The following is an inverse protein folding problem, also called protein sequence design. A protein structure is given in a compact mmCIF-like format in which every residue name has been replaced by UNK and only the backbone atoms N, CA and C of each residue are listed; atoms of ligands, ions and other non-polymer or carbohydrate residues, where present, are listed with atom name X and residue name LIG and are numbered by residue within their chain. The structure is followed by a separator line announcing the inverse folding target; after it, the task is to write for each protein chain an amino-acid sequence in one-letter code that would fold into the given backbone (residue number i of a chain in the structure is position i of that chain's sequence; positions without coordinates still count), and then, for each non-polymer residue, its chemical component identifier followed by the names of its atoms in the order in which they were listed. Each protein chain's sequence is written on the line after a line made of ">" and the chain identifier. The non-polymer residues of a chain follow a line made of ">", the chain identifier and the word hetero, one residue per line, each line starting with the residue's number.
data_IF_251531078451
#
_entry.id   IF_251531078451
#
_cell.length_a   1.000
_cell.length_b   1.000
_cell.length_c   1.000
_cell.angle_alpha   90.00
_cell.angle_beta   90.00
_cell.angle_gamma   90.00
#
_symmetry.space_group_name_H-M   'P 1'
#
loop_
_entity.id
_entity.type
_entity.pdbx_description
1 polymer ?
#
# COMPACT_ATOMS: atom_id res chain seq x y z
N UNK A 1 -12.95 -13.86 -15.97
CA UNK A 1 -12.11 -14.35 -14.04
C UNK A 1 -13.35 -14.58 -13.25
N UNK A 2 -13.22 -15.17 -12.17
CA UNK A 2 -14.66 -15.34 -11.08
C UNK A 2 -13.94 -14.14 -9.73
N UNK A 3 -14.99 -13.39 -9.56
CA UNK A 3 -15.23 -12.13 -8.69
C UNK A 3 -14.11 -12.59 -7.68
N UNK A 4 -13.18 -11.62 -7.21
CA UNK A 4 -12.27 -11.70 -6.39
C UNK A 4 -12.83 -11.74 -4.98
N UNK A 5 -12.93 -12.52 -4.04
CA UNK A 5 -13.91 -12.83 -2.39
C UNK A 5 -12.51 -12.68 -1.56
N UNK A 6 -12.94 -12.12 -0.38
CA UNK A 6 -12.45 -11.72 0.63
C UNK A 6 -11.38 -13.27 1.11
N UNK A 7 -12.26 -14.18 1.08
CA UNK A 7 -12.04 -15.44 1.77
C UNK A 7 -10.94 -16.45 0.83
N UNK A 8 -10.72 -16.24 -0.82
CA UNK A 8 -10.28 -16.48 -2.03
C UNK A 8 -8.90 -15.50 -1.34
N UNK A 9 -8.81 -14.03 -1.64
CA UNK A 9 -7.84 -12.91 -1.21
C UNK A 9 -6.76 -13.72 -0.56
N UNK A 10 -7.71 -13.92 1.10
CA UNK A 10 -6.51 -14.60 2.72
C UNK A 10 -6.59 -16.07 1.86
N UNK A 11 -6.91 -16.61 1.61
CA UNK A 11 -6.43 -17.98 1.14
C UNK A 11 -4.90 -17.90 0.57
N UNK A 12 -5.10 -17.09 -0.52
CA UNK A 12 -3.64 -16.76 -2.03
C UNK A 12 -3.06 -16.28 -1.34
N UNK A 13 -3.19 -15.20 -0.10
CA UNK A 13 -1.88 -14.87 0.53
C UNK A 13 -1.10 -15.40 1.34
N UNK A 14 -2.31 -16.15 2.37
CA UNK A 14 -1.60 -17.08 3.22
C UNK A 14 -1.00 -17.94 2.85
N UNK A 15 -0.84 -18.97 1.57
CA UNK A 15 -0.07 -19.38 0.72
C UNK A 15 1.17 -18.52 0.02
N UNK A 16 0.82 -17.74 0.27
CA UNK A 16 2.23 -16.61 -0.48
C UNK A 16 3.30 -15.91 0.62
N UNK A 17 2.15 -16.00 1.61
CA UNK A 17 3.03 -15.48 2.93
C UNK A 17 4.67 -15.99 3.12
N UNK A 18 5.00 -17.27 3.22
CA UNK A 18 6.47 -17.61 3.36
C UNK A 18 7.27 -17.00 1.88
N UNK A 19 6.88 -17.16 1.30
CA UNK A 19 7.74 -17.21 -0.43
C UNK A 19 7.79 -15.82 -0.26
N UNK A 20 6.73 -14.23 0.21
CA UNK A 20 6.70 -12.97 0.56
C UNK A 20 8.13 -12.37 1.25
N UNK A 21 7.54 -13.10 2.81
CA UNK A 21 8.66 -13.30 3.50
C UNK A 21 9.98 -13.22 3.42
N UNK A 22 10.43 -14.26 2.39
CA UNK A 22 11.84 -14.61 2.28
C UNK A 22 12.23 -13.04 1.00
N UNK A 23 11.18 -12.73 0.27
CA UNK A 23 11.62 -12.14 -0.69
C UNK A 23 12.32 -10.34 -0.14
N UNK A 24 11.37 -10.02 1.00
CA UNK A 24 11.77 -9.50 2.20
C UNK A 24 13.15 -9.24 3.19
N UNK A 25 13.41 -10.45 3.18
CA UNK A 25 14.70 -10.64 3.84
C UNK A 25 16.32 -10.53 2.66
N UNK A 26 15.72 -10.41 1.47
CA UNK A 26 16.56 -10.15 0.46
C UNK A 26 16.70 -8.51 0.66
N UNK A 27 18.13 -8.07 1.25
CA UNK A 27 18.63 -7.00 1.50
C UNK A 27 18.15 -5.77 0.26
N UNK A 28 17.12 -5.07 0.36
CA UNK A 28 16.24 -4.58 -0.80
C UNK A 28 17.55 -3.03 -0.88
N UNK A 29 18.34 -2.97 0.43
CA UNK A 29 18.68 -1.58 0.44
C UNK A 29 19.23 -0.48 -0.86
N UNK A 30 20.09 -1.85 -1.43
CA UNK A 30 20.74 -1.16 -2.55
C UNK A 30 20.30 -0.93 -3.76
N UNK A 31 18.84 -1.71 -4.50
CA UNK A 31 17.93 -1.10 -5.26
C UNK A 31 17.20 -0.22 -4.92
N UNK A 32 16.97 0.19 -3.44
CA UNK A 32 15.72 0.91 -3.19
C UNK A 32 16.85 2.63 -3.11
N UNK A 33 18.13 2.53 -2.77
CA UNK A 33 19.03 3.92 -2.72
C UNK A 33 19.69 3.84 -4.47
N UNK A 34 19.55 3.09 -5.30
CA UNK A 34 20.07 3.18 -6.88
C UNK A 34 19.16 3.31 -7.27
N UNK A 35 17.59 3.56 -7.12
CA UNK A 35 16.74 4.34 -8.05
C UNK A 35 16.60 5.30 -8.14
N UNK A 36 17.56 6.15 -7.18
CA UNK A 36 17.43 7.76 -7.38
C UNK A 36 18.99 8.64 -7.96
N UNK A 37 19.56 7.30 -8.12
CA UNK A 37 21.04 7.88 -8.65
C UNK A 37 21.15 7.27 -9.80
N UNK A 38 21.51 7.76 -10.55
CA UNK A 38 21.78 8.06 -11.98
C UNK A 38 21.49 7.50 -13.32
N UNK A 39 20.76 8.27 -14.06
CA UNK A 39 20.21 7.53 -15.46
C UNK A 39 20.93 6.88 -16.33
N UNK A 40 22.42 6.09 -15.84
CA UNK A 40 23.11 5.22 -16.94
C UNK A 40 23.57 3.92 -16.04
N UNK A 41 23.21 3.97 -14.80
CA UNK A 41 23.54 2.54 -14.00
C UNK A 41 21.79 2.02 -13.30
N UNK A 42 21.05 2.48 -13.95
CA UNK A 42 19.75 1.23 -13.86
C UNK A 42 19.31 -0.20 -13.96
N UNK A 43 20.62 -0.66 -15.12
CA UNK A 43 20.89 -2.15 -15.54
C UNK A 43 21.60 -2.90 -14.09
N UNK A 44 22.73 -2.53 -13.69
CA UNK A 44 22.35 -3.48 -12.22
C UNK A 44 22.12 -3.67 -11.23
N UNK A 45 20.99 -2.90 -10.69
CA UNK A 45 20.37 -3.15 -9.46
C UNK A 45 19.01 -4.24 -10.58
N UNK A 46 18.71 -4.12 -11.41
CA UNK A 46 17.51 -5.30 -11.91
C UNK A 46 18.58 -6.06 -12.63
N UNK A 47 19.99 -6.45 -13.31
CA UNK A 47 20.52 -7.55 -12.81
C UNK A 47 20.94 -8.25 -11.92
N UNK A 48 21.04 -7.85 -10.85
CA UNK A 48 20.96 -8.60 -9.50
C UNK A 48 19.33 -9.15 -9.28
N UNK A 49 18.58 -8.22 -9.09
CA UNK A 49 16.79 -8.85 -9.16
C UNK A 49 16.81 -9.90 -10.40
N UNK A 50 17.40 -9.86 -11.52
CA UNK A 50 16.87 -10.43 -12.49
C UNK A 50 17.21 -12.09 -12.59
N UNK A 51 17.57 -12.61 -11.28
CA UNK A 51 17.02 -14.33 -11.01
C UNK A 51 15.84 -14.38 -10.67
N UNK A 52 14.80 -14.22 -10.69
CA UNK A 52 13.23 -14.67 -11.09
C UNK A 52 12.38 -13.68 -11.27
N UNK A 53 11.72 -14.03 -12.47
CA UNK A 53 10.33 -13.32 -12.99
C UNK A 53 9.36 -12.69 -11.76
N UNK A 54 9.20 -12.98 -10.23
CA UNK A 54 8.31 -13.00 -9.41
C UNK A 54 9.11 -11.54 -8.92
N UNK A 55 10.32 -11.88 -8.88
CA UNK A 55 11.06 -10.66 -7.81
C UNK A 55 11.05 -9.38 -8.16
N UNK A 56 10.69 -8.84 -9.88
CA UNK A 56 10.46 -7.85 -10.83
C UNK A 56 8.85 -7.37 -10.24
N UNK A 57 7.88 -8.61 -10.60
CA UNK A 57 6.62 -8.57 -10.26
C UNK A 57 6.50 -7.59 -9.05
N UNK A 58 7.31 -8.02 -7.90
CA UNK A 58 6.75 -7.59 -6.46
C UNK A 58 7.60 -6.03 -6.15
N UNK A 59 8.77 -5.61 -6.68
CA UNK A 59 9.13 -4.62 -6.85
C UNK A 59 8.33 -3.69 -7.25
N UNK A 60 7.62 -3.80 -8.70
CA UNK A 60 6.75 -3.12 -9.30
C UNK A 60 5.65 -3.19 -8.27
N UNK A 61 4.68 -3.91 -7.70
CA UNK A 61 3.54 -3.84 -6.60
C UNK A 61 4.07 -3.09 -5.74
N UNK A 62 5.33 -2.74 -5.16
CA UNK A 62 5.71 -1.79 -4.01
C UNK A 62 5.90 -0.63 -4.70
N UNK A 63 6.14 -0.31 -5.80
CA UNK A 63 6.07 1.11 -6.07
C UNK A 63 4.55 1.33 -6.00
N UNK A 64 4.04 0.47 -6.81
CA UNK A 64 1.72 0.93 -6.52
C UNK A 64 1.54 1.32 -5.68
N UNK A 65 1.74 0.41 -4.04
CA UNK A 65 0.77 0.90 -3.04
C UNK A 65 1.89 1.78 -2.27
N UNK A 66 3.37 2.15 -2.53
CA UNK A 66 3.59 3.55 -2.25
C UNK A 66 2.92 4.29 -2.78
N UNK A 67 2.95 4.64 -4.22
CA UNK A 67 1.90 5.73 -5.00
C UNK A 67 0.93 5.85 -4.40
N UNK A 68 0.14 4.93 -4.21
CA UNK A 68 -1.09 5.10 -3.95
C UNK A 68 -1.34 5.53 -2.57
N UNK A 69 -0.82 4.95 -1.49
CA UNK A 69 -0.63 5.36 0.00
C UNK A 69 -0.26 6.85 0.20
N UNK A 70 0.40 6.82 -0.50
CA UNK A 70 0.74 8.47 -0.72
C UNK A 70 0.23 9.42 -0.80
N UNK A 71 -0.51 9.55 -2.44
CA UNK A 71 -1.51 9.88 -2.92
C UNK A 71 -2.82 9.89 -2.15
N UNK A 72 -3.36 8.91 -0.97
CA UNK A 72 -4.30 8.93 -0.02
C UNK A 72 -3.67 10.29 1.09
N UNK A 73 -2.56 9.49 1.80
CA UNK A 73 -2.08 10.59 2.57
C UNK A 73 -2.20 12.04 2.55
N UNK A 74 -1.43 12.24 1.20
CA UNK A 74 -1.92 13.98 0.49
C UNK A 74 -3.07 14.50 0.59
N UNK A 75 -4.38 13.32 0.24
CA UNK A 75 -5.60 13.61 0.58
C UNK A 75 -6.28 13.99 2.33
N UNK A 76 -5.57 13.35 3.25
CA UNK A 76 -6.28 13.35 4.56
C UNK A 76 -5.41 14.37 5.27
N UNK A 77 -4.07 14.83 4.65
CA UNK A 77 -3.49 16.22 5.08
C UNK A 77 -4.64 17.42 4.71
N UNK A 78 -4.93 17.06 2.83
CA UNK A 78 -5.62 18.25 2.27
C UNK A 78 -7.01 18.16 3.06
N UNK A 79 -7.87 17.10 3.91
CA UNK A 79 -8.84 17.19 4.44
C UNK A 79 -8.85 17.78 5.37
N UNK A 80 -7.76 17.63 6.42
CA UNK A 80 -7.48 18.48 7.63
C UNK A 80 -7.27 19.93 7.71
N UNK A 81 -6.39 20.27 5.87
CA UNK A 81 -6.08 21.65 5.92
C UNK A 81 -7.74 22.34 5.61
N UNK A 82 -8.11 21.84 5.12
CA UNK A 82 -9.40 22.26 4.17
C UNK A 82 -10.32 22.44 5.12
N UNK A 83 -10.46 21.46 6.18
CA UNK A 83 -11.81 20.96 7.40
C UNK A 83 -12.73 20.47 6.62
N UNK A 84 -12.50 19.70 5.36
CA UNK A 84 -13.19 18.77 4.91
C UNK A 84 -13.25 17.14 5.67
N UNK A 85 -14.93 16.65 5.23
CA UNK A 85 -14.90 15.43 6.22
C UNK A 85 -14.04 14.45 5.16
N UNK A 86 -13.71 13.08 6.11
CA UNK A 86 -13.50 12.25 5.27
C UNK A 86 -14.56 11.15 4.17
N UNK A 87 -13.83 11.10 3.01
CA UNK A 87 -15.35 10.25 1.95
C UNK A 87 -15.55 9.00 3.00
N UNK A 88 -16.91 8.49 3.05
CA UNK A 88 -17.39 7.71 3.30
C UNK A 88 -17.50 6.29 2.54
N UNK A 89 -17.02 5.43 2.55
CA UNK A 89 -17.38 3.80 1.13
C UNK A 89 -18.09 4.15 1.22
N UNK A 90 -18.76 4.61 -0.53
CA UNK A 90 -20.19 4.23 -0.62
C UNK A 90 -20.08 3.09 -2.10
N UNK A 91 -20.89 2.61 -2.36
CA UNK A 91 -21.01 1.84 -3.72
C UNK A 91 -22.23 2.74 -4.13
N UNK A 92 -21.59 3.50 -5.45
CA UNK A 92 -22.07 4.24 -6.67
C UNK A 92 -21.41 5.37 -7.29
N UNK A 93 -22.19 6.30 -8.33
CA UNK A 93 -21.88 7.83 -8.32
C UNK A 93 -21.14 8.63 -7.11
N UNK A 94 -21.29 8.55 -5.95
CA UNK A 94 -20.79 9.07 -4.59
C UNK A 94 -19.20 8.88 -4.64
N UNK A 95 -18.82 7.74 -5.22
CA UNK A 95 -17.84 6.81 -4.54
C UNK A 95 -16.43 7.97 -4.65
N UNK A 96 -17.03 8.88 -5.63
CA UNK A 96 -15.62 10.30 -5.72
C UNK A 96 -15.84 11.42 -5.23
N UNK A 97 -16.72 11.38 -3.96
CA UNK A 97 -16.62 12.40 -2.64
C UNK A 97 -15.92 13.71 -2.77
N UNK A 98 -14.45 13.59 -2.26
CA UNK A 98 -13.81 14.92 -2.01
C UNK A 98 -12.71 15.12 -3.33
N UNK A 99 -12.71 13.52 -3.75
CA UNK A 99 -11.49 13.47 -4.89
C UNK A 99 -11.58 14.52 -6.24
N UNK A 100 -12.75 14.83 -6.60
CA UNK A 100 -12.30 16.23 -7.85
C UNK A 100 -12.07 17.04 -6.97
N UNK A 101 -12.45 17.37 -5.99
CA UNK A 101 -11.82 18.84 -5.49
C UNK A 101 -10.34 18.71 -5.18
N UNK A 102 -9.84 17.62 -4.29
CA UNK A 102 -8.65 17.58 -4.19
C UNK A 102 -7.89 17.29 -5.38
N UNK A 103 -8.27 16.54 -6.26
CA UNK A 103 -7.23 17.03 -7.66
C UNK A 103 -7.15 18.39 -8.30
N UNK A 104 -8.22 19.10 -8.23
CA UNK A 104 -8.16 20.27 -9.14
C UNK A 104 -7.62 21.13 -8.04
N UNK A 105 -7.47 21.40 -6.48
CA UNK A 105 -6.88 21.89 -5.87
C UNK A 105 -5.27 21.77 -5.62
N UNK A 106 -5.14 20.53 -5.53
CA UNK A 106 -3.75 19.70 -5.40
C UNK A 106 -2.62 19.66 -6.90
N UNK A 107 -3.47 20.35 -7.62
CA UNK A 107 -2.75 20.45 -9.15
C UNK A 107 -2.65 19.20 -9.72
N UNK A 108 -3.28 18.31 -9.31
CA UNK A 108 -2.82 16.37 -9.68
C UNK A 108 -3.47 16.77 -11.14
N UNK A 109 -3.25 15.80 -12.01
CA UNK A 109 -3.87 15.30 -13.27
C UNK A 109 -5.24 15.02 -12.94
N UNK A 110 -5.85 15.32 -13.73
CA UNK A 110 -7.64 14.39 -13.56
C UNK A 110 -7.45 13.27 -14.83
N UNK A 111 -6.63 12.70 -14.64
CA UNK A 111 -7.05 11.10 -15.11
C UNK A 111 -7.45 10.31 -14.65
N UNK A 112 -8.03 9.54 -15.38
CA UNK A 112 -8.59 7.96 -14.93
C UNK A 112 -7.56 7.14 -14.07
N UNK A 113 -6.82 7.51 -14.04
CA UNK A 113 -5.59 6.40 -13.74
C UNK A 113 -5.23 6.86 -11.87
N UNK A 114 -5.12 8.55 -12.06
CA UNK A 114 -5.48 9.31 -10.75
C UNK A 114 -6.21 8.64 -10.01
N UNK A 115 -7.35 9.04 -10.42
CA UNK A 115 -8.79 8.32 -9.55
C UNK A 115 -8.66 7.27 -9.07
N UNK A 116 -8.17 6.18 -10.06
CA UNK A 116 -7.67 4.69 -9.66
C UNK A 116 -6.97 4.54 -8.58
N UNK A 117 -5.63 5.36 -8.71
CA UNK A 117 -4.84 5.16 -8.33
C UNK A 117 -5.02 5.94 -6.30
N UNK A 118 -5.70 7.07 -6.29
CA UNK A 118 -6.67 7.54 -4.93
C UNK A 118 -7.66 6.40 -4.26
N UNK A 119 -8.52 5.79 -5.10
CA UNK A 119 -9.23 5.12 -4.47
C UNK A 119 -8.47 3.47 -4.26
N UNK A 120 -7.31 3.21 -4.73
CA UNK A 120 -6.68 1.87 -4.46
C UNK A 120 -5.96 2.72 -3.09
N UNK A 121 -5.67 3.18 -2.94
CA UNK A 121 -4.81 4.22 -1.56
C UNK A 121 -5.78 4.60 -0.33
N UNK A 122 -7.00 4.94 -0.48
CA UNK A 122 -8.24 5.14 0.51
C UNK A 122 -8.37 3.50 0.67
N UNK A 123 -8.59 2.79 -0.07
CA UNK A 123 -7.86 0.77 0.52
C UNK A 123 -7.76 0.72 1.29
N UNK A 124 -6.08 0.80 1.24
CA UNK A 124 -5.11 0.60 1.43
C UNK A 124 -4.90 1.35 3.31
N UNK A 125 -4.90 2.55 2.98
CA UNK A 125 -5.14 3.32 4.20
C UNK A 125 -6.61 3.33 5.50
N UNK A 126 -7.28 2.36 4.63
CA UNK A 126 -8.31 1.47 5.66
C UNK A 126 -7.94 0.63 6.60
N UNK A 127 -7.55 -0.49 5.83
CA UNK A 127 -6.36 -1.37 6.49
C UNK A 127 -5.20 -0.73 7.46
N UNK A 128 -4.38 0.11 7.12
CA UNK A 128 -3.74 0.90 7.83
C UNK A 128 -4.69 1.43 8.98
N UNK A 129 -5.39 1.59 8.97
CA UNK A 129 -6.46 2.23 10.18
C UNK A 129 -7.03 1.20 10.94
N UNK A 130 -7.15 0.26 10.77
CA UNK A 130 -7.92 -1.23 11.15
C UNK A 130 -6.96 -1.51 12.03
N UNK A 131 -5.78 -2.13 11.43
CA UNK A 131 -4.49 -3.81 11.78
C UNK A 131 -3.65 -2.70 12.20
N UNK A 132 -3.50 -1.20 11.55
CA UNK A 132 -1.69 -0.43 12.18
C UNK A 132 -0.93 -0.84 11.00
N UNK A 133 0.10 -0.29 11.32
CA UNK A 133 1.53 0.05 9.96
C UNK A 133 1.97 -1.45 9.39
N UNK A 134 2.34 -1.00 8.11
CA UNK A 134 2.59 -2.24 7.51
C UNK A 134 1.55 -3.34 7.29
N UNK A 135 0.39 -3.32 7.47
CA UNK A 135 -0.39 -4.24 7.11
C UNK A 135 -0.82 -3.70 5.21
N UNK A 136 -0.21 -2.93 4.71
CA UNK A 136 -0.20 -2.65 3.83
C UNK A 136 0.61 -3.59 2.73
N UNK A 137 1.26 -3.25 3.07
CA UNK A 137 2.77 -4.37 2.50
C UNK A 137 2.34 -6.29 2.28
N UNK A 138 1.38 -6.45 3.15
CA UNK A 138 1.53 -7.36 3.09
C UNK A 138 0.55 -7.99 2.13
N UNK A 139 -0.56 -7.26 1.30
CA UNK A 139 -0.78 -7.15 0.14
C UNK A 139 -0.18 -7.18 -0.98
N UNK A 140 1.18 -7.16 -1.42
CA UNK A 140 2.04 -7.25 -2.64
C UNK A 140 2.25 -8.64 -3.10
N UNK A 141 1.86 -10.08 -2.29
CA UNK A 141 1.54 -10.68 -3.28
C UNK A 141 0.20 -11.42 -4.05
N UNK A 142 -0.64 -10.57 -3.59
CA UNK A 142 -2.07 -10.69 -4.09
C UNK A 142 -3.01 -9.26 -4.35
N UNK A 143 -1.80 -8.35 -4.62
CA UNK A 143 -1.99 -7.26 -5.07
C UNK A 143 -3.26 -6.76 -6.53
N UNK A 144 -2.86 -8.14 -7.59
CA UNK A 144 -4.22 -7.64 -8.21
C UNK A 144 -5.71 -8.28 -8.29
N UNK A 145 -5.27 -8.98 -7.18
CA UNK A 145 -6.70 -9.66 -6.76
C UNK A 145 -7.84 -8.37 -5.31
N UNK A 146 -6.48 -7.85 -4.80
CA UNK A 146 -7.26 -6.90 -4.13
C UNK A 146 -7.41 -5.92 -4.81
N UNK A 147 -7.15 -5.66 -5.79
CA UNK A 147 -7.86 -3.96 -6.81
C UNK A 147 -9.29 -4.31 -7.09
N UNK A 148 -9.34 -5.55 -7.27
CA UNK A 148 -10.70 -6.32 -7.81
C UNK A 148 -11.77 -6.68 -6.99
N UNK A 149 -11.42 -6.42 -5.63
CA UNK A 149 -12.72 -6.36 -4.70
C UNK A 149 -13.70 -5.46 -4.98
N UNK A 150 -14.57 -5.77 -4.77
CA UNK A 150 -15.68 -4.95 -4.09
C UNK A 150 -16.20 -4.27 -2.90
N UNK A 151 -16.75 -3.30 -2.49
CA UNK A 151 -17.02 -3.10 -1.17
C UNK A 151 -16.84 -4.10 0.11
N UNK A 152 -18.08 -4.64 -0.54
CA UNK A 152 -18.98 -5.93 0.49
C UNK A 152 -17.42 -6.82 0.56
N UNK A 153 -16.64 -7.49 -0.14
CA UNK A 153 -15.74 -8.11 -0.02
C UNK A 153 -14.65 -7.74 0.86
N UNK A 154 -14.24 -6.29 0.53
CA UNK A 154 -13.24 -5.36 1.38
C UNK A 154 -13.77 -5.32 2.88
N UNK A 155 -14.80 -5.04 3.26
CA UNK A 155 -15.25 -5.32 4.36
C UNK A 155 -15.21 -6.20 5.23
N UNK A 156 -15.77 -7.12 4.47
CA UNK A 156 -15.44 -8.84 4.78
C UNK A 156 -14.15 -9.21 4.80
N UNK A 157 -13.10 -9.07 4.07
CA UNK A 157 -11.86 -8.97 4.62
C UNK A 157 -11.47 -8.57 5.82
N UNK A 158 -11.83 -7.44 6.00
CA UNK A 158 -11.27 -6.97 7.16
C UNK A 158 -11.85 -7.64 8.40
N UNK A 159 -13.01 -8.00 8.03
CA UNK A 159 -13.94 -8.36 9.21
C UNK A 159 -13.18 -10.26 9.44
N UNK A 160 -12.89 -10.65 8.65
CA UNK A 160 -11.82 -11.53 8.49
C UNK A 160 -10.56 -11.73 9.06
N UNK A 161 -10.00 -10.27 8.59
CA UNK A 161 -8.11 -10.35 9.06
C UNK A 161 -8.73 -9.91 10.89
N UNK A 162 -9.76 -9.45 10.94
CA UNK A 162 -9.94 -9.22 12.23
C UNK A 162 -10.13 -10.88 13.06
N UNK A 163 -10.95 -11.69 12.16
CA UNK A 163 -10.62 -13.16 13.35
C UNK A 163 -9.32 -13.66 13.65
N UNK A 164 -9.81 -14.52 14.51
CA UNK A 164 -8.71 -15.85 15.05
C UNK A 164 -8.08 -16.41 14.33
N UNK A 165 -8.89 -16.74 13.05
CA UNK A 165 -8.25 -17.71 11.83
C UNK A 165 -7.21 -17.05 10.73
N UNK A 166 -7.03 -15.54 10.80
CA UNK A 166 -5.94 -14.97 10.34
C UNK A 166 -5.51 -14.48 11.31
N UNK A 167 -5.42 -14.29 12.35
CA UNK A 167 -4.42 -13.85 13.65
C UNK A 167 -2.78 -13.65 12.36
N UNK A 168 -2.23 -14.73 12.33
CA UNK A 168 -1.39 -14.94 11.86
C UNK A 168 -0.55 -13.65 10.90
N UNK A 169 -1.52 -13.46 9.71
CA UNK A 169 -1.43 -12.61 8.91
C UNK A 169 -1.15 -10.80 9.33
N UNK A 170 -1.96 -10.65 10.53
CA UNK A 170 -1.57 -9.56 11.53
C UNK A 170 -0.34 -9.70 12.05
N UNK A 171 0.04 -10.53 12.55
CA UNK A 171 1.48 -10.79 13.38
C UNK A 171 2.21 -10.67 12.25
N UNK A 172 2.19 -11.07 11.21
CA UNK A 172 3.30 -10.82 9.81
C UNK A 172 2.93 -9.58 9.58
N UNK A 173 2.29 -9.01 9.49
CA UNK A 173 2.21 -7.33 9.41
C UNK A 173 3.08 -6.36 10.06
N UNK A 174 3.14 -6.68 11.31
CA UNK A 174 3.94 -5.91 12.38
C UNK A 174 5.29 -5.57 11.97
N UNK A 175 6.05 -6.87 11.84
CA UNK A 175 7.03 -6.91 11.04
C UNK A 175 7.27 -6.13 10.46
N UNK A 176 6.62 -5.98 9.35
CA UNK A 176 6.81 -5.03 8.11
C UNK A 176 6.31 -3.73 8.31
N UNK A 177 6.34 -3.17 9.74
CA UNK A 177 5.45 -1.78 9.81
C UNK A 177 7.15 -0.79 9.97
N UNK A 178 8.66 -1.10 10.21
CA UNK A 178 9.67 -0.98 10.08
C UNK A 178 10.38 -0.76 8.89
N UNK A 179 9.90 -2.07 7.83
CA UNK A 179 10.12 -2.20 6.50
C UNK A 179 9.52 -0.83 5.52
N UNK A 180 8.03 -0.88 5.74
CA UNK A 180 7.20 0.43 5.18
C UNK A 180 7.87 2.11 6.00
N UNK A 181 8.42 2.22 7.05
CA UNK A 181 8.67 2.80 7.20
C UNK A 181 10.20 4.06 7.15
N UNK A 182 11.11 2.54 7.11
CA UNK A 182 12.76 2.86 5.86
C UNK A 182 12.01 3.37 4.67
N UNK A 183 11.02 2.52 3.90
CA UNK A 183 11.19 2.75 2.38
C UNK A 183 10.25 4.49 2.09
N UNK A 184 9.33 4.86 3.35
CA UNK A 184 8.61 6.23 2.76
C UNK A 184 9.93 7.36 3.24
N UNK A 185 10.65 6.74 3.92
CA UNK A 185 11.92 7.70 4.37
C UNK A 185 13.15 7.71 3.37
N UNK A 186 13.60 7.05 2.30
CA UNK A 186 13.98 6.87 1.49
C UNK A 186 13.42 7.51 0.65
N UNK A 187 11.66 7.50 -0.05
CA UNK A 187 11.25 8.23 -1.09
C UNK A 187 10.89 9.46 -0.64
N UNK A 188 11.43 9.95 -0.04
CA UNK A 188 10.90 12.16 0.76
C UNK A 188 9.49 12.01 1.49
N UNK A 189 9.24 10.72 1.25
CA UNK A 189 7.25 10.69 1.46
C UNK A 189 6.90 10.85 3.24
N UNK A 190 6.80 12.12 3.56
CA UNK A 190 6.22 12.63 4.67
C UNK A 190 6.62 11.99 5.80
N UNK A 191 7.69 12.98 6.50
CA UNK A 191 8.16 13.16 8.01
C UNK A 191 7.62 13.67 8.78
N UNK A 192 6.29 14.29 8.51
CA UNK A 192 5.71 15.41 9.19
C UNK A 192 5.26 15.00 10.54
N UNK A 193 4.89 13.83 10.79
CA UNK A 193 4.13 12.95 12.05
C UNK A 193 4.82 11.72 12.68
N UNK A 194 5.62 11.05 12.08
CA UNK A 194 6.03 10.01 12.47
C UNK A 194 7.45 10.34 13.62
N UNK A 195 7.65 11.40 13.61
CA UNK A 195 8.56 12.42 14.32
C UNK A 195 8.14 12.25 16.09
N UNK A 196 7.26 12.39 16.65
CA UNK A 196 6.40 12.80 17.70
C UNK A 196 6.54 11.07 18.54
N UNK A 197 6.09 9.84 17.90
CA UNK A 197 5.94 9.09 18.29
C UNK A 197 7.06 8.04 18.40
N UNK A 198 8.17 8.23 17.69
CA UNK A 198 9.02 7.72 17.55
C UNK A 198 10.03 7.90 18.82
N UNK A 199 9.84 8.66 19.39
CA UNK A 199 10.93 9.38 20.84
C UNK A 199 11.06 8.78 21.66
N UNK A 200 10.09 7.57 21.88
CA UNK A 200 9.94 6.20 23.06
C UNK A 200 10.58 4.83 21.73
N UNK A 201 11.25 5.06 22.07
CA UNK A 201 11.74 2.96 21.92
C UNK A 201 13.21 3.13 21.86
N UNK A 202 14.04 2.54 23.05
CA UNK A 202 15.59 2.69 23.36
C UNK A 202 15.53 0.69 23.03
#
# INVERSE_FOLDING_TARGET
>A
MPPATAERLLTDLSTQLDMFSRFLKVDLTSIILEGDLVQGESRRATELLATGKNTQCWLQRLQEIHQWTNLALREQDWLQRTGRNEPTPCSGSHRFGTMAAFIQEEGLSDTHNTKKALQHGRRLMRFEREFGHGITLIWLPVLPALRCLSLAEEARTIEMLGSSDFAYVAHRAQLLARLRFNYQCIHGIYLGKLHEESAYIL
#
